data_IF_602331618217
#
_entry.id   IF_602331618217
#
_cell.length_a   1.000
_cell.length_b   1.000
_cell.length_c   1.000
_cell.angle_alpha   90.00
_cell.angle_beta   90.00
_cell.angle_gamma   90.00
#
_symmetry.space_group_name_H-M   'P 1'
#
loop_
_entity.id
_entity.type
_entity.pdbx_description
1 polymer ?
#
# COMPACT_ATOMS: atom_id res chain seq x y z
N UNK A 1 1.39 27.14 -7.48
CA UNK A 1 -0.13 26.72 -7.38
C UNK A 1 -0.71 26.95 -6.19
N UNK A 2 -2.22 27.50 -6.52
CA UNK A 2 -3.31 28.04 -5.39
C UNK A 2 -3.34 26.17 -4.29
N UNK A 3 -2.77 26.07 -2.96
CA UNK A 3 -3.04 25.51 -2.31
C UNK A 3 -4.13 24.61 -2.18
N UNK A 4 -5.20 25.74 -1.29
CA UNK A 4 -6.21 25.65 -1.16
C UNK A 4 -7.48 25.15 -2.23
N UNK A 5 -7.55 25.55 -3.32
CA UNK A 5 -7.71 24.88 -4.78
C UNK A 5 -7.27 23.04 -4.67
N UNK A 6 -5.84 23.22 -4.36
CA UNK A 6 -5.57 21.77 -4.58
C UNK A 6 -6.15 21.02 -3.57
N UNK A 7 -5.85 21.78 -2.49
CA UNK A 7 -6.21 20.56 -1.28
C UNK A 7 -7.64 20.04 -1.41
N UNK A 8 -8.59 20.89 -1.83
CA UNK A 8 -10.22 20.70 -2.16
C UNK A 8 -10.22 19.91 -3.58
N UNK A 9 -9.40 20.16 -4.30
CA UNK A 9 -9.16 19.08 -5.51
C UNK A 9 -9.71 17.15 -5.23
N UNK A 10 -8.56 17.68 -4.13
CA UNK A 10 -8.22 16.04 -3.69
C UNK A 10 -9.27 15.41 -2.96
N UNK A 11 -9.71 16.29 -2.21
CA UNK A 11 -10.78 15.87 -0.86
C UNK A 11 -11.97 15.82 -2.16
N UNK A 12 -12.52 16.36 -3.05
CA UNK A 12 -13.84 16.37 -3.96
C UNK A 12 -13.55 15.20 -4.22
N UNK A 13 -12.19 15.03 -4.91
CA UNK A 13 -11.89 13.19 -6.06
C UNK A 13 -12.29 12.01 -4.67
N UNK A 14 -11.65 12.20 -3.35
CA UNK A 14 -12.18 11.32 -2.97
C UNK A 14 -13.60 11.44 -2.32
N UNK A 15 -13.87 11.85 -2.04
CA UNK A 15 -15.28 12.01 -1.30
C UNK A 15 -16.49 12.02 -2.34
N UNK A 16 -16.39 12.61 -3.54
CA UNK A 16 -17.45 12.89 -4.59
C UNK A 16 -17.21 11.91 -5.63
N UNK A 17 -16.44 11.01 -6.01
CA UNK A 17 -15.95 10.46 -7.24
C UNK A 17 -15.59 8.91 -6.85
N UNK A 18 -14.34 8.75 -5.79
CA UNK A 18 -13.49 7.88 -5.50
C UNK A 18 -14.49 6.29 -4.61
N UNK A 19 -14.94 7.27 -3.28
CA UNK A 19 -15.61 6.70 -2.24
C UNK A 19 -17.11 6.00 -3.00
N UNK A 20 -18.00 7.05 -3.48
CA UNK A 20 -19.16 6.77 -4.15
C UNK A 20 -18.71 5.57 -5.18
N UNK A 21 -18.13 5.37 -5.79
CA UNK A 21 -17.48 4.43 -6.40
C UNK A 21 -17.38 3.06 -6.15
N UNK A 22 -16.75 3.13 -5.27
CA UNK A 22 -16.84 1.89 -4.04
C UNK A 22 -17.69 1.14 -3.35
N UNK A 23 -18.50 2.44 -2.61
CA UNK A 23 -19.87 2.10 -1.99
C UNK A 23 -21.06 1.72 -2.53
N UNK A 24 -21.15 2.15 -4.02
CA UNK A 24 -21.97 1.80 -5.09
C UNK A 24 -21.93 0.38 -5.52
N UNK A 25 -20.83 0.03 -6.18
CA UNK A 25 -20.39 -1.27 -7.08
C UNK A 25 -19.79 -2.30 -6.52
N UNK A 26 -19.24 -1.87 -5.14
CA UNK A 26 -18.26 -3.01 -4.42
C UNK A 26 -18.93 -3.65 -3.35
N UNK A 27 -20.41 -3.33 -3.06
CA UNK A 27 -20.92 -4.61 -1.86
C UNK A 27 -21.54 -5.44 -2.34
N UNK A 28 -21.37 -6.61 -1.79
CA UNK A 28 -22.18 -7.81 -1.99
C UNK A 28 -23.36 -7.84 -1.10
N UNK A 29 -24.43 -7.39 -1.16
CA UNK A 29 -25.21 -7.19 0.00
C UNK A 29 -25.78 -8.86 -0.22
N UNK A 30 -26.02 -9.83 -0.50
CA UNK A 30 -26.41 -11.26 -0.49
C UNK A 30 -25.49 -11.59 0.42
N UNK A 31 -24.68 -11.66 -0.18
CA UNK A 31 -23.36 -13.20 0.39
C UNK A 31 -21.89 -12.18 1.65
N UNK A 32 -21.69 -10.74 1.69
CA UNK A 32 -21.46 -10.27 2.60
C UNK A 32 -19.88 -9.35 1.49
N UNK A 33 -18.80 -8.85 1.99
CA UNK A 33 -17.72 -8.73 1.39
C UNK A 33 -18.37 -7.67 0.46
N UNK A 34 -16.85 -7.85 -0.35
CA UNK A 34 -17.07 -6.68 -1.68
C UNK A 34 -16.35 -7.50 -2.99
N UNK A 35 -17.07 -6.81 -4.06
CA UNK A 35 -16.59 -7.62 -5.34
C UNK A 35 -15.71 -6.40 -5.78
N UNK A 36 -14.60 -6.57 -5.90
CA UNK A 36 -13.27 -6.14 -6.63
C UNK A 36 -13.00 -6.40 -7.73
N UNK A 37 -13.53 -7.12 -8.58
CA UNK A 37 -13.20 -7.27 -10.27
C UNK A 37 -14.29 -6.29 -10.95
N UNK A 38 -14.41 -4.91 -10.63
CA UNK A 38 -14.95 -4.23 -10.94
C UNK A 38 -14.50 -3.77 -13.09
N UNK A 39 -14.93 -3.46 -14.16
CA UNK A 39 -14.45 -2.88 -15.47
C UNK A 39 -15.10 -0.98 -15.28
N UNK A 40 -14.62 -1.04 -16.64
CA UNK A 40 -14.56 0.70 -16.22
C UNK A 40 -15.49 1.59 -15.87
N UNK A 41 -16.79 0.95 -15.79
CA UNK A 41 -18.22 1.52 -15.86
C UNK A 41 -18.59 1.18 -14.02
N UNK A 42 -18.04 0.11 -13.66
CA UNK A 42 -18.40 -0.85 -12.35
C UNK A 42 -19.03 -1.90 -12.26
N UNK A 43 -19.39 -2.35 -13.30
CA UNK A 43 -20.00 -3.77 -13.43
C UNK A 43 -18.84 -4.56 -12.78
N UNK A 44 -19.51 -6.02 -12.24
CA UNK A 44 -18.75 -7.22 -11.85
C UNK A 44 -18.68 -8.33 -12.94
N UNK A 45 -16.96 -7.78 -13.22
CA UNK A 45 -16.86 -8.95 -14.34
C UNK A 45 -16.46 -10.31 -13.85
N UNK A 46 -16.19 -10.68 -12.27
CA UNK A 46 -15.99 -11.53 -11.77
C UNK A 46 -15.88 -11.55 -9.78
N UNK A 47 -16.66 -12.75 -9.94
CA UNK A 47 -17.07 -12.54 -7.99
C UNK A 47 -16.49 -13.33 -7.52
N UNK A 48 -14.66 -14.12 -7.55
CA UNK A 48 -14.13 -14.07 -6.36
C UNK A 48 -13.75 -12.71 -5.52
N UNK A 49 -13.34 -13.37 -4.23
CA UNK A 49 -13.32 -12.62 -2.75
C UNK A 49 -12.08 -12.70 -2.82
N UNK A 50 -11.44 -11.20 -2.79
CA UNK A 50 -9.46 -11.59 -2.60
C UNK A 50 -9.19 -10.80 -1.45
N UNK A 51 -8.78 -12.01 -0.39
CA UNK A 51 -8.47 -12.05 1.28
C UNK A 51 -7.53 -10.28 1.30
N UNK A 52 -6.77 -10.01 0.35
CA UNK A 52 -5.97 -8.22 0.59
C UNK A 52 -6.92 -7.43 0.53
N UNK A 53 -8.19 -7.50 -0.29
CA UNK A 53 -8.89 -6.31 -0.88
C UNK A 53 -9.56 -6.41 0.13
N UNK A 54 -10.23 -7.08 0.42
CA UNK A 54 -11.43 -7.26 1.53
C UNK A 54 -10.94 -6.42 2.74
N UNK A 55 -9.70 -6.85 3.12
CA UNK A 55 -8.93 -6.37 4.44
C UNK A 55 -8.89 -5.06 4.01
N UNK A 56 -8.64 -4.42 2.85
CA UNK A 56 -7.74 -2.82 2.39
C UNK A 56 -9.35 -2.37 2.32
N UNK A 57 -10.14 -2.90 2.35
CA UNK A 57 -12.04 -2.20 2.26
C UNK A 57 -12.25 -1.64 3.35
N UNK A 58 -12.75 -2.92 4.27
CA UNK A 58 -13.09 -2.69 6.09
C UNK A 58 -12.03 -2.07 6.53
N UNK A 59 -10.55 -1.99 5.89
CA UNK A 59 -9.90 -0.88 6.74
C UNK A 59 -9.96 0.33 6.06
N UNK A 60 -10.43 0.90 4.70
CA UNK A 60 -10.56 2.04 4.62
C UNK A 60 -11.52 2.91 5.31
N UNK A 61 -12.66 2.30 4.93
CA UNK A 61 -13.84 2.89 5.52
C UNK A 61 -13.88 2.73 7.48
N UNK A 62 -13.27 1.85 7.66
CA UNK A 62 -12.88 2.18 9.30
C UNK A 62 -12.01 3.58 9.46
N UNK A 63 -11.39 3.19 8.85
CA UNK A 63 -10.66 4.19 9.30
C UNK A 63 -10.87 6.03 9.21
N UNK A 64 -11.19 5.79 7.78
CA UNK A 64 -12.63 7.65 7.16
C UNK A 64 -13.45 7.54 8.46
N UNK A 65 -14.13 6.57 8.97
CA UNK A 65 -14.82 6.67 10.11
C UNK A 65 -14.33 7.36 11.00
N UNK A 66 -13.51 6.76 11.35
CA UNK A 66 -12.45 7.31 12.64
C UNK A 66 -11.54 8.79 12.51
N UNK A 67 -11.31 8.90 11.49
CA UNK A 67 -10.57 10.14 10.98
C UNK A 67 -11.28 11.29 10.35
N UNK A 68 -12.28 11.03 9.59
CA UNK A 68 -12.77 11.92 8.54
C UNK A 68 -14.59 12.56 9.13
N UNK A 69 -15.23 11.47 9.10
CA UNK A 69 -16.58 11.77 10.11
C UNK A 69 -17.24 10.66 10.24
N UNK A 70 -18.33 10.75 11.22
CA UNK A 70 -18.72 9.69 11.53
C UNK A 70 -19.89 8.91 10.67
N UNK A 71 -19.87 9.05 9.62
CA UNK A 71 -20.86 8.96 8.49
C UNK A 71 -21.24 6.89 8.92
N UNK A 72 -22.81 6.67 8.89
CA UNK A 72 -23.14 5.32 9.11
C UNK A 72 -23.35 4.32 8.05
N UNK A 73 -23.28 5.26 6.84
CA UNK A 73 -22.82 4.33 5.43
C UNK A 73 -21.48 3.65 5.40
N UNK A 74 -20.27 4.42 5.89
CA UNK A 74 -18.89 3.91 6.19
C UNK A 74 -19.00 2.74 7.10
N UNK A 75 -19.55 2.98 7.94
CA UNK A 75 -19.48 1.97 9.54
C UNK A 75 -19.98 0.68 8.86
N UNK A 76 -21.14 0.75 8.34
CA UNK A 76 -22.14 -0.44 8.33
C UNK A 76 -21.70 -1.28 6.71
N UNK A 77 -20.43 -0.22 5.79
CA UNK A 77 -19.96 -0.82 4.35
C UNK A 77 -18.76 -1.67 5.53
N UNK A 78 -18.17 -0.78 6.25
CA UNK A 78 -16.42 -1.54 7.24
C UNK A 78 -17.46 -3.17 7.91
N UNK A 79 -18.53 -3.01 8.28
CA UNK A 79 -18.99 -4.08 9.55
C UNK A 79 -19.50 -5.59 8.46
N UNK A 80 -20.03 -5.02 7.29
CA UNK A 80 -20.47 -6.10 6.65
C UNK A 80 -19.67 -6.84 6.04
N UNK A 81 -18.09 -6.48 5.48
CA UNK A 81 -17.25 -6.64 4.64
C UNK A 81 -16.57 -7.61 6.20
N UNK A 82 -16.53 -6.89 7.39
CA UNK A 82 -15.49 -7.47 8.24
C UNK A 82 -16.19 -8.68 8.67
N UNK A 83 -17.71 -8.70 8.80
CA UNK A 83 -18.28 -10.44 9.09
C UNK A 83 -18.15 -11.26 8.07
N UNK A 84 -18.21 -10.80 6.84
CA UNK A 84 -17.46 -11.94 6.03
C UNK A 84 -16.46 -12.08 6.32
N UNK A 85 -15.05 -11.57 6.29
CA UNK A 85 -14.07 -12.25 6.72
C UNK A 85 -13.97 -13.26 7.83
N UNK A 86 -14.52 -12.37 9.30
CA UNK A 86 -14.92 -12.95 10.31
C UNK A 86 -15.09 -14.46 10.33
N UNK A 87 -16.24 -14.53 8.71
CA UNK A 87 -16.85 -16.13 8.67
C UNK A 87 -15.94 -16.74 7.98
N UNK A 88 -15.68 -16.56 6.96
CA UNK A 88 -15.39 -16.84 5.98
C UNK A 88 -13.87 -16.77 5.57
N UNK A 89 -12.78 -15.70 6.07
CA UNK A 89 -11.58 -15.61 5.41
C UNK A 89 -10.72 -16.49 6.09
N UNK A 90 -11.04 -17.47 6.82
CA UNK A 90 -9.42 -18.12 6.89
C UNK A 90 -10.15 -19.67 7.97
N UNK A 91 -9.28 -20.71 7.70
CA UNK A 91 -9.58 -21.81 8.56
C UNK A 91 -10.57 -22.25 9.92
N UNK A 92 -10.88 -21.10 10.79
CA UNK A 92 -11.11 -21.01 12.21
C UNK A 92 -9.95 -21.42 12.75
N UNK A 93 -8.92 -21.13 12.32
CA UNK A 93 -7.63 -20.57 13.63
C UNK A 93 -6.81 -19.53 12.97
N UNK A 94 -7.51 -18.53 12.44
CA UNK A 94 -7.16 -17.40 11.54
C UNK A 94 -6.05 -17.99 10.50
N UNK A 95 -5.97 -18.66 10.00
CA UNK A 95 -5.39 -18.63 9.00
C UNK A 95 -5.71 -18.20 8.02
N UNK A 96 -5.24 -17.26 7.74
CA UNK A 96 -5.94 -15.62 6.19
C UNK A 96 -5.97 -16.92 5.01
N UNK A 97 -6.85 -17.12 4.18
CA UNK A 97 -6.67 -17.38 2.77
C UNK A 97 -6.17 -16.33 2.27
N UNK A 98 -6.22 -16.53 0.56
CA UNK A 98 -5.73 -15.89 -0.33
C UNK A 98 -6.81 -15.29 -1.09
N UNK A 99 -7.67 -16.14 -1.73
CA UNK A 99 -9.13 -15.97 -2.04
C UNK A 99 -10.19 -17.24 -1.70
N UNK A 100 -11.10 -16.60 -1.75
CA UNK A 100 -12.56 -17.10 -1.69
C UNK A 100 -13.56 -17.05 -3.02
N UNK A 101 -14.44 -17.77 -3.26
CA UNK A 101 -15.64 -17.95 -4.22
C UNK A 101 -16.34 -16.60 -3.66
N UNK A 102 -17.23 -16.57 -4.65
CA UNK A 102 -18.32 -15.07 -3.92
C UNK A 102 -18.95 -15.70 -2.61
N UNK A 103 -19.28 -16.90 -2.53
CA UNK A 103 -20.10 -17.14 -1.18
C UNK A 103 -19.24 -17.66 -0.12
N UNK A 104 -17.75 -17.62 -0.32
CA UNK A 104 -16.99 -17.35 0.71
C UNK A 104 -16.14 -19.43 0.66
N UNK A 105 -16.24 -19.98 0.04
CA UNK A 105 -15.63 -21.31 -0.07
C UNK A 105 -14.33 -20.91 0.14
N UNK A 106 -13.03 -21.79 0.19
CA UNK A 106 -11.68 -21.25 0.01
C UNK A 106 -11.55 -21.82 -1.51
N UNK A 107 -10.64 -20.89 -2.55
CA UNK A 107 -10.10 -21.21 -4.11
C UNK A 107 -8.57 -21.22 -3.80
N UNK A 108 -8.12 -20.49 -2.93
CA UNK A 108 -6.64 -20.41 -2.50
C UNK A 108 -5.91 -20.06 -1.20
N UNK A 109 -5.11 -20.93 -0.99
CA UNK A 109 -4.21 -20.88 0.55
C UNK A 109 -3.12 -19.50 0.79
N UNK A 110 -3.08 -19.39 1.46
CA UNK A 110 -2.35 -18.21 2.47
C UNK A 110 -0.64 -19.00 1.85
N UNK A 111 0.23 -18.29 1.20
CA UNK A 111 1.46 -18.52 0.45
C UNK A 111 2.54 -17.18 0.95
N UNK A 112 1.99 -16.37 1.87
CA UNK A 112 2.45 -15.21 2.39
C UNK A 112 2.00 -14.94 3.84
N UNK A 113 2.30 -13.75 4.27
CA UNK A 113 1.52 -13.36 5.11
C UNK A 113 0.40 -12.04 5.02
N UNK A 114 0.81 -11.76 4.07
CA UNK A 114 -0.03 -10.47 3.28
C UNK A 114 -1.62 -10.20 4.24
N UNK A 115 -1.89 -11.63 3.66
CA UNK A 115 -3.69 -11.78 3.62
C UNK A 115 -3.66 -11.56 5.24
N UNK A 116 -2.84 -12.04 5.98
CA UNK A 116 -2.70 -11.83 7.52
C UNK A 116 -2.44 -10.23 8.25
N UNK A 117 -1.64 -9.87 7.61
CA UNK A 117 -1.69 -8.25 7.41
C UNK A 117 -3.01 -7.01 7.27
N UNK A 118 -2.98 -7.81 6.39
CA UNK A 118 -5.03 -6.76 5.99
C UNK A 118 -5.85 -7.15 6.43
N UNK A 119 -6.25 -8.07 6.56
CA UNK A 119 -6.91 -8.46 8.06
C UNK A 119 -6.97 -7.87 9.56
N UNK A 120 -5.43 -7.83 10.23
CA UNK A 120 -5.14 -7.46 11.15
C UNK A 120 -5.07 -5.92 10.78
N UNK A 121 -5.47 -5.34 10.13
CA UNK A 121 -5.36 -3.73 9.87
C UNK A 121 -6.85 -3.60 9.43
N UNK A 122 -7.87 -4.25 8.92
CA UNK A 122 -9.09 -4.23 8.92
C UNK A 122 -9.75 -4.23 10.69
N UNK A 123 -9.23 -5.15 11.14
CA UNK A 123 -9.90 -5.67 12.65
C UNK A 123 -9.22 -4.60 13.60
N UNK A 124 -8.47 -4.33 13.56
CA UNK A 124 -7.68 -3.11 14.15
C UNK A 124 -8.58 -1.56 14.43
N UNK A 125 -8.58 -1.32 12.50
CA UNK A 125 -9.58 0.24 12.71
C UNK A 125 -10.50 -0.25 13.24
N UNK A 126 -11.50 -1.31 12.74
CA UNK A 126 -12.80 -1.52 13.21
C UNK A 126 -12.83 -1.79 14.52
N UNK A 127 -11.95 -2.05 15.21
CA UNK A 127 -12.33 -2.44 16.24
C UNK A 127 -12.17 -0.67 16.93
N UNK A 128 -11.50 0.09 16.80
CA UNK A 128 -11.88 1.55 17.22
C UNK A 128 -13.00 2.05 16.78
N UNK A 129 -13.54 1.96 15.79
CA UNK A 129 -14.61 2.29 14.95
C UNK A 129 -16.60 2.38 15.71
N UNK A 130 -15.71 0.30 16.24
CA UNK A 130 -16.97 0.20 16.94
C UNK A 130 -17.01 0.05 18.76
N UNK A 131 -15.91 0.06 19.10
CA UNK A 131 -15.36 -0.59 20.49
C UNK A 131 -15.57 -1.96 20.74
N UNK A 132 -15.87 -2.84 20.10
CA UNK A 132 -16.47 -4.14 19.72
C UNK A 132 -14.63 -5.01 20.12
N UNK A 133 -15.15 -6.02 21.50
CA UNK A 133 -13.81 -6.41 21.48
C UNK A 133 -13.46 -7.60 21.12
N UNK A 134 -14.45 -8.45 20.13
CA UNK A 134 -14.31 -9.71 19.23
C UNK A 134 -13.24 -9.05 18.04
N UNK A 135 -13.52 -7.88 17.98
CA UNK A 135 -12.43 -7.62 16.28
C UNK A 135 -10.92 -7.19 17.27
N UNK A 136 -10.96 -6.70 18.25
CA UNK A 136 -9.64 -6.41 18.62
C UNK A 136 -9.03 -8.09 19.07
N UNK A 137 -9.38 -8.77 19.37
CA UNK A 137 -9.12 -9.99 19.65
C UNK A 137 -8.53 -10.75 18.62
N UNK A 138 -9.36 -10.62 17.28
CA UNK A 138 -9.32 -11.23 15.86
C UNK A 138 -7.80 -10.45 15.37
N UNK A 139 -7.98 -9.05 15.86
CA UNK A 139 -6.31 -7.92 15.14
C UNK A 139 -5.06 -8.97 15.94
N UNK A 140 -5.50 -8.78 17.26
CA UNK A 140 -4.09 -9.52 18.35
C UNK A 140 -3.78 -10.78 18.08
N UNK A 141 -4.87 -11.94 18.04
CA UNK A 141 -4.49 -13.03 17.44
C UNK A 141 -3.83 -12.89 15.83
N UNK A 142 -4.39 -12.85 15.14
CA UNK A 142 -3.68 -12.80 14.36
C UNK A 142 -2.28 -11.58 13.17
N UNK A 143 -2.33 -10.96 14.71
CA UNK A 143 -0.82 -10.38 14.74
C UNK A 143 0.58 -10.83 15.45
N UNK A 144 -0.15 -11.93 16.11
CA UNK A 144 0.60 -12.80 16.82
C UNK A 144 1.07 -14.20 15.68
N UNK A 145 0.09 -14.52 15.14
CA UNK A 145 0.40 -15.11 13.71
C UNK A 145 1.70 -14.94 13.30
N UNK A 146 1.44 -13.44 12.60
CA UNK A 146 2.43 -13.00 11.45
C UNK A 146 3.89 -12.85 12.44
N UNK A 147 3.84 -12.57 13.50
CA UNK A 147 5.44 -12.53 14.38
C UNK A 147 5.65 -13.88 14.70
N UNK A 148 4.93 -14.93 14.61
CA UNK A 148 5.37 -16.68 14.40
C UNK A 148 5.70 -16.88 13.36
N UNK A 149 5.55 -16.18 11.56
CA UNK A 149 5.68 -16.39 10.94
C UNK A 149 7.22 -15.31 10.33
N UNK A 150 7.53 -14.38 10.85
CA UNK A 150 7.98 -13.38 10.81
C UNK A 150 9.31 -13.98 9.57
N UNK A 151 10.36 -14.92 10.52
CA UNK A 151 11.38 -15.60 9.59
C UNK A 151 11.58 -16.29 8.29
N UNK A 152 10.29 -16.76 8.43
CA UNK A 152 9.71 -17.78 6.93
C UNK A 152 8.32 -17.21 6.82
N UNK A 153 8.09 -16.12 6.17
CA UNK A 153 6.35 -15.78 5.75
C UNK A 153 5.63 -17.03 4.94
N UNK A 154 6.14 -17.76 4.23
CA UNK A 154 6.11 -18.41 3.52
C UNK A 154 5.81 -20.32 4.01
N UNK A 155 6.40 -20.30 4.73
CA UNK A 155 6.16 -21.36 5.62
C UNK A 155 6.83 -22.29 4.87
N UNK A 156 6.19 -23.76 4.28
CA UNK A 156 6.45 -25.13 3.62
C UNK A 156 6.13 -24.73 2.35
N UNK A 157 5.67 -23.63 1.52
CA UNK A 157 5.21 -23.09 0.78
C UNK A 157 6.43 -22.12 -0.23
N UNK A 158 7.62 -22.01 0.78
CA UNK A 158 8.52 -21.43 0.40
C UNK A 158 8.87 -22.04 -0.85
N UNK A 159 9.29 -21.62 -1.88
CA UNK A 159 9.77 -22.08 -3.62
C UNK A 159 11.43 -21.84 -3.38
N UNK A 160 12.11 -21.39 -2.38
CA UNK A 160 13.36 -21.43 -2.37
C UNK A 160 14.07 -22.10 -1.27
N UNK A 161 15.09 -22.91 -1.46
CA UNK A 161 15.67 -23.81 -1.25
C UNK A 161 16.49 -23.44 -0.12
N UNK A 162 16.08 -23.50 0.88
CA UNK A 162 17.41 -22.79 1.95
C UNK A 162 18.82 -23.61 1.93
N UNK A 163 19.50 -22.39 2.48
CA UNK A 163 20.96 -22.65 2.46
C UNK A 163 22.26 -22.65 0.82
N UNK A 164 21.04 -22.50 0.07
CA UNK A 164 21.63 -22.06 -1.10
C UNK A 164 21.66 -20.77 -1.62
N UNK A 165 20.81 -19.96 -1.49
CA UNK A 165 20.78 -18.77 -1.55
C UNK A 165 19.67 -17.75 -0.64
N UNK A 166 19.91 -17.58 0.27
CA UNK A 166 19.09 -17.24 1.11
C UNK A 166 18.91 -15.66 1.01
N UNK A 167 17.65 -15.09 0.69
CA UNK A 167 17.51 -13.75 0.44
C UNK A 167 16.63 -13.54 1.79
N UNK A 168 16.70 -11.49 2.03
CA UNK A 168 15.73 -11.37 2.38
C UNK A 168 14.91 -10.04 1.99
N UNK A 169 13.97 -9.74 1.99
CA UNK A 169 12.96 -8.73 1.23
C UNK A 169 12.75 -7.73 1.67
N UNK A 170 12.59 -6.67 1.57
CA UNK A 170 12.36 -5.18 1.72
C UNK A 170 10.43 -5.14 2.53
N UNK A 171 10.27 -5.95 1.62
CA UNK A 171 8.15 -5.50 1.86
C UNK A 171 8.24 -5.83 3.32
N UNK A 172 8.96 -7.26 4.00
CA UNK A 172 8.64 -7.41 5.82
C UNK A 172 9.17 -6.31 6.18
N UNK A 173 9.76 -5.85 6.64
CA UNK A 173 10.03 -4.32 7.41
C UNK A 173 9.39 -3.69 7.15
N UNK A 174 9.29 -2.85 6.07
CA UNK A 174 7.79 -2.00 5.94
C UNK A 174 6.55 -2.29 6.59
N UNK A 175 6.12 -3.65 6.07
CA UNK A 175 4.46 -3.91 5.76
C UNK A 175 4.40 -3.84 7.68
N UNK A 176 5.40 -4.82 8.55
CA UNK A 176 5.26 -4.81 9.78
C UNK A 176 5.24 -3.71 10.81
N UNK A 177 5.84 -2.48 10.36
CA UNK A 177 6.05 -1.29 10.98
C UNK A 177 4.67 -0.39 10.93
N UNK A 178 4.03 -0.48 9.61
CA UNK A 178 2.95 0.04 8.85
C UNK A 178 1.82 -0.66 9.55
N UNK A 179 1.63 -2.12 9.84
CA UNK A 179 0.91 -2.82 10.20
C UNK A 179 0.47 -2.50 11.99
N UNK A 180 1.98 -2.25 12.89
CA UNK A 180 2.12 -1.89 14.41
C UNK A 180 1.62 -0.72 14.56
N UNK A 181 1.52 0.53 13.42
CA UNK A 181 1.30 2.13 14.03
C UNK A 181 -0.28 1.78 14.04
N UNK A 182 -0.91 0.81 12.82
CA UNK A 182 -2.35 0.43 12.53
C UNK A 182 -3.24 0.08 13.76
N UNK A 183 -2.68 -0.79 14.39
CA UNK A 183 -3.21 -0.89 15.37
C UNK A 183 -2.19 -0.78 17.03
N UNK A 184 -1.90 0.41 16.83
CA UNK A 184 -0.67 0.77 18.16
C UNK A 184 -1.77 1.04 19.22
N UNK A 185 -3.07 1.12 19.30
CA UNK A 185 -3.57 1.44 21.03
C UNK A 185 -4.10 -0.22 21.13
N UNK A 186 -3.87 -1.50 20.32
CA UNK A 186 -3.86 -2.66 20.49
C UNK A 186 -2.06 -3.50 21.31
N UNK A 187 -1.24 -2.39 20.84
CA UNK A 187 0.21 -2.92 21.01
C UNK A 187 0.77 -2.32 22.32
N UNK A 188 1.36 -3.53 23.08
CA UNK A 188 2.85 -2.49 24.05
C UNK A 188 3.61 -1.75 23.55
N UNK A 189 3.90 -0.55 24.07
CA UNK A 189 4.36 0.36 23.65
C UNK A 189 5.88 0.13 23.47
N UNK A 190 6.94 -0.61 24.67
CA UNK A 190 8.10 -1.31 24.11
C UNK A 190 8.00 -2.24 23.07
N UNK A 191 7.30 -2.68 22.57
CA UNK A 191 6.87 -3.36 21.24
C UNK A 191 7.22 -2.74 20.32
N UNK A 192 5.77 -1.87 20.19
CA UNK A 192 6.02 -0.79 19.74
C UNK A 192 7.20 -0.09 18.57
N UNK A 193 7.75 0.64 20.19
CA UNK A 193 9.11 1.44 20.16
C UNK A 193 10.33 0.45 18.99
N UNK A 194 10.23 -0.85 19.58
CA UNK A 194 11.26 -2.00 19.08
C UNK A 194 11.24 -1.90 17.75
N UNK A 195 9.66 -2.17 17.07
CA UNK A 195 9.28 -2.21 15.72
C UNK A 195 9.65 -1.44 14.71
N UNK A 196 9.62 -0.25 15.22
CA UNK A 196 10.35 0.58 14.61
C UNK A 196 11.27 1.22 14.50
N UNK A 197 12.16 1.20 15.42
CA UNK A 197 13.58 1.34 15.00
C UNK A 197 14.03 -0.11 14.36
N UNK A 198 13.64 -1.30 14.43
CA UNK A 198 14.05 -2.07 13.53
C UNK A 198 13.49 -1.66 12.13
N UNK A 199 12.23 -1.35 11.44
CA UNK A 199 11.92 -1.36 10.19
C UNK A 199 12.94 0.18 9.72
N UNK A 200 13.22 1.70 10.83
CA UNK A 200 14.40 1.97 10.09
C UNK A 200 15.73 1.61 9.92
N UNK A 201 16.07 0.72 11.33
CA UNK A 201 17.44 0.38 10.71
C UNK A 201 17.33 -0.81 9.38
N UNK A 202 16.15 -1.68 9.25
CA UNK A 202 16.61 -2.78 7.67
C UNK A 202 15.88 -1.23 6.97
N UNK A 203 15.52 -0.42 6.68
CA UNK A 203 15.26 0.77 5.72
C UNK A 203 16.10 1.33 5.08
N UNK A 204 16.74 1.96 6.00
CA UNK A 204 17.90 2.70 5.91
C UNK A 204 19.23 2.46 6.02
N UNK A 205 19.33 1.66 6.66
CA UNK A 205 20.90 0.83 6.82
C UNK A 205 21.09 -0.46 5.87
N UNK A 206 20.20 -1.20 5.81
CA UNK A 206 20.33 -2.90 5.52
C UNK A 206 19.83 -2.23 3.72
N UNK A 207 18.82 -2.00 2.96
CA UNK A 207 18.21 -2.06 2.51
C UNK A 207 18.77 -0.96 1.37
N UNK A 208 19.05 0.11 1.70
CA UNK A 208 19.17 1.61 1.39
C UNK A 208 20.44 1.16 1.07
N UNK A 209 21.14 1.65 -0.30
CA UNK A 209 22.69 1.34 -0.89
C UNK A 209 23.28 2.57 -1.42
N UNK A 210 23.89 3.85 -0.24
CA UNK A 210 24.70 4.50 -0.66
C UNK A 210 25.58 4.22 -1.71
N UNK A 211 26.37 3.06 -2.24
CA UNK A 211 27.40 3.20 -2.83
C UNK A 211 26.74 2.43 -4.30
N UNK A 212 25.38 2.12 -4.41
CA UNK A 212 24.96 2.57 -5.68
C UNK A 212 24.22 4.02 -6.18
N UNK A 213 24.80 5.04 -6.10
CA UNK A 213 23.78 5.90 -5.60
C UNK A 213 22.47 6.75 -5.00
N UNK A 214 22.70 5.54 -4.33
CA UNK A 214 21.22 5.81 -2.70
C UNK A 214 19.96 5.38 -3.31
N UNK A 215 20.29 4.30 -4.01
CA UNK A 215 19.13 3.77 -4.08
C UNK A 215 18.44 2.87 -3.41
N UNK A 216 17.18 2.24 -3.64
CA UNK A 216 16.94 0.71 -2.48
C UNK A 216 16.68 -0.12 -3.30
N UNK A 217 17.04 -1.44 -2.91
CA UNK A 217 16.95 -2.85 -3.68
C UNK A 217 16.06 -3.84 -2.79
N UNK A 218 15.50 -4.65 -3.56
CA UNK A 218 14.31 -5.46 -3.25
C UNK A 218 14.41 -6.80 -2.27
N UNK A 219 15.56 -7.14 -2.58
CA UNK A 219 16.51 -8.47 -2.59
C UNK A 219 17.99 -8.18 -1.86
N UNK A 220 18.71 -9.07 -0.57
CA UNK A 220 19.98 -8.84 -0.47
C UNK A 220 19.87 -10.08 0.34
N UNK A 221 21.35 -10.49 -0.27
CA UNK A 221 21.64 -11.73 1.25
C UNK A 221 21.24 -11.76 2.70
N UNK A 222 21.35 -12.69 3.46
CA UNK A 222 20.59 -12.72 5.05
C UNK A 222 21.77 -11.94 5.48
N UNK A 223 23.63 -11.92 4.69
CA UNK A 223 24.47 -11.66 5.75
C UNK A 223 24.63 -10.02 5.24
N UNK A 224 23.49 -9.29 4.47
CA UNK A 224 23.81 -7.63 3.97
C UNK A 224 24.15 -7.92 3.35
N UNK A 225 24.99 -8.65 2.09
CA UNK A 225 25.41 -8.34 1.07
C UNK A 225 24.73 -8.35 -0.14
N UNK A 226 24.60 -7.62 -1.20
CA UNK A 226 24.42 -7.41 -2.90
C UNK A 226 24.86 -9.31 -3.45
N UNK A 227 23.21 -9.70 -4.39
CA UNK A 227 23.55 -10.78 -4.62
C UNK A 227 23.19 -10.49 -6.15
N UNK A 228 24.17 -11.41 -7.21
CA UNK A 228 23.76 -11.22 -8.48
C UNK A 228 23.29 -12.18 -9.10
N UNK A 229 21.94 -11.58 -9.07
CA UNK A 229 20.58 -12.76 -9.46
C UNK A 229 19.39 -11.65 -9.87
N UNK A 230 18.44 -11.82 -10.49
CA UNK A 230 16.74 -11.11 -10.86
C UNK A 230 16.88 -10.95 -9.44
N UNK A 231 16.52 -11.42 -8.81
CA UNK A 231 16.02 -11.23 -7.06
C UNK A 231 16.68 -9.92 -6.51
N UNK A 232 17.84 -9.95 -6.50
CA UNK A 232 18.86 -9.03 -6.15
C UNK A 232 19.18 -8.05 -6.73
N UNK A 233 19.18 -7.79 -8.05
CA UNK A 233 18.93 -6.69 -8.62
C UNK A 233 17.80 -6.18 -9.23
N UNK A 234 16.61 -6.48 -8.95
CA UNK A 234 15.35 -5.59 -8.84
C UNK A 234 15.33 -4.54 -7.84
N UNK A 235 14.95 -3.59 -8.64
CA UNK A 235 14.74 -2.15 -8.03
C UNK A 235 12.82 -2.03 -8.13
N UNK A 236 12.25 -1.68 -7.63
CA UNK A 236 10.73 -1.51 -7.59
C UNK A 236 10.61 0.13 -7.15
N UNK A 237 11.05 1.27 -8.05
CA UNK A 237 10.99 2.79 -7.70
C UNK A 237 9.74 2.79 -6.88
N UNK A 238 8.46 2.71 -7.34
CA UNK A 238 7.20 2.77 -6.08
C UNK A 238 7.33 2.55 -5.09
N UNK A 239 7.61 0.92 -4.57
CA UNK A 239 7.52 0.60 -3.18
C UNK A 239 8.57 1.31 -2.48
N UNK A 240 10.04 1.61 -2.59
CA UNK A 240 10.93 2.43 -2.44
C UNK A 240 10.65 3.98 -1.97
N UNK A 241 9.98 4.64 -2.80
CA UNK A 241 9.43 5.66 -2.63
C UNK A 241 8.07 5.81 -1.35
N UNK A 242 7.10 4.34 -1.91
CA UNK A 242 6.39 4.19 -0.62
C UNK A 242 6.68 4.07 0.88
N UNK A 243 8.01 3.28 1.38
CA UNK A 243 8.28 2.68 2.27
C UNK A 243 9.21 4.51 2.63
N UNK A 244 9.77 5.61 2.23
CA UNK A 244 10.25 6.78 2.30
C UNK A 244 9.00 7.52 2.83
N UNK A 245 8.19 7.93 2.43
CA UNK A 245 6.94 8.15 3.20
C UNK A 245 6.37 7.89 4.74
N UNK A 246 6.50 6.25 4.46
CA UNK A 246 6.65 5.48 5.95
C UNK A 246 7.79 6.12 7.50
N UNK A 247 9.00 6.14 6.65
CA UNK A 247 10.06 6.68 7.38
C UNK A 247 9.98 8.40 7.77
N UNK A 248 9.56 9.17 6.65
CA UNK A 248 9.35 10.39 6.93
C UNK A 248 8.05 10.53 8.42
N UNK A 249 6.98 10.06 8.16
CA UNK A 249 5.94 9.88 9.23
C UNK A 249 6.28 9.05 10.94
N UNK A 250 7.79 8.34 10.72
CA UNK A 250 8.71 8.00 11.88
C UNK A 250 9.40 8.65 12.19
N UNK A 251 9.91 9.68 11.35
CA UNK A 251 11.10 10.87 11.65
C UNK A 251 9.95 11.74 12.62
N UNK A 252 8.76 12.49 12.33
CA UNK A 252 7.72 13.39 12.88
C UNK A 252 7.49 12.59 14.04
N UNK A 253 7.58 11.48 14.27
CA UNK A 253 6.75 11.08 15.70
C UNK A 253 7.77 11.33 16.40
N UNK A 254 9.35 10.57 15.97
CA UNK A 254 10.19 10.58 17.09
C UNK A 254 11.17 11.90 16.78
N UNK A 255 10.66 13.10 16.61
CA UNK A 255 11.07 14.30 16.81
C UNK A 255 12.83 14.03 16.04
N UNK A 256 12.90 13.40 14.84
CA UNK A 256 13.92 13.03 14.36
C UNK A 256 14.21 14.05 12.80
N UNK A 257 14.51 15.06 12.42
CA UNK A 257 14.35 15.22 11.50
C UNK A 257 15.82 15.68 10.42
N UNK A 258 16.63 14.73 10.79
CA UNK A 258 17.47 14.04 10.49
C UNK A 258 17.45 13.02 9.32
N UNK A 259 16.79 12.06 9.91
CA UNK A 259 15.86 10.68 9.50
C UNK A 259 15.04 11.39 8.14
N UNK A 260 14.04 12.23 8.63
CA UNK A 260 12.90 13.28 7.66
C UNK A 260 14.03 13.71 6.08
N UNK A 261 14.88 14.29 6.36
CA UNK A 261 16.14 14.88 4.99
C UNK A 261 16.55 13.64 4.70
N UNK A 262 16.81 12.01 5.51
CA UNK A 262 17.29 11.74 4.52
C UNK A 262 16.17 10.89 3.92
N UNK A 263 15.19 10.50 4.11
CA UNK A 263 13.82 9.48 3.50
C UNK A 263 13.52 10.62 2.27
N UNK A 264 13.12 11.71 2.22
CA UNK A 264 13.55 12.75 1.66
C UNK A 264 14.28 12.83 0.31
N UNK A 265 15.42 12.95 0.33
CA UNK A 265 16.59 12.89 -0.50
C UNK A 265 16.66 11.99 -0.98
N UNK A 266 16.67 10.28 -0.24
CA UNK A 266 15.79 8.87 -0.79
C UNK A 266 14.89 9.14 -2.14
N UNK A 267 13.83 9.44 -1.68
CA UNK A 267 12.61 9.96 -2.42
C UNK A 267 12.75 10.51 -3.55
N UNK A 268 13.52 11.79 -3.79
CA UNK A 268 14.22 12.49 -4.68
C UNK A 268 15.25 11.62 -5.87
N UNK A 269 16.00 11.07 -5.41
CA UNK A 269 16.77 9.87 -5.89
C UNK A 269 16.28 9.11 -6.71
N UNK A 270 15.04 8.53 -6.43
CA UNK A 270 14.41 7.01 -6.72
C UNK A 270 13.27 7.57 -7.85
N UNK A 271 13.07 8.81 -7.69
CA UNK A 271 11.85 9.39 -8.73
C UNK A 271 12.52 9.54 -10.17
N UNK A 272 14.24 10.21 -9.92
CA UNK A 272 15.16 10.23 -10.66
C UNK A 272 15.83 9.08 -11.61
N UNK A 273 15.75 7.86 -10.54
CA UNK A 273 15.77 6.78 -10.97
C UNK A 273 14.86 5.75 -12.03
N UNK A 274 13.76 5.86 -11.25
CA UNK A 274 12.78 5.34 -12.12
C UNK A 274 11.80 6.14 -13.20
N UNK A 275 12.01 7.16 -13.42
CA UNK A 275 11.48 8.21 -14.06
C UNK A 275 11.46 8.04 -15.82
N UNK A 276 10.90 7.69 -16.92
CA UNK A 276 10.70 7.68 -17.74
C UNK A 276 10.86 9.02 -18.60
N UNK A 277 11.93 9.12 -18.97
CA UNK A 277 12.54 10.52 -20.02
C UNK A 277 11.77 10.51 -21.31
N UNK A 278 11.52 9.77 -21.26
CA UNK A 278 10.58 9.74 -23.10
C UNK A 278 9.20 9.80 -22.89
N UNK A 279 8.33 8.96 -22.00
CA UNK A 279 6.88 8.91 -22.27
C UNK A 279 6.59 9.85 -20.76
N UNK A 280 7.17 9.88 -19.64
CA UNK A 280 7.10 10.10 -18.40
C UNK A 280 6.17 8.98 -17.50
N UNK A 281 5.87 9.29 -16.59
CA UNK A 281 5.65 8.33 -15.18
C UNK A 281 6.87 7.52 -15.25
N UNK A 282 6.62 6.92 -13.77
CA UNK A 282 7.78 5.90 -13.02
C UNK A 282 7.93 4.33 -13.66
N UNK A 283 8.22 3.77 -13.71
CA UNK A 283 8.87 2.26 -14.10
C UNK A 283 8.09 1.44 -13.25
N UNK A 284 7.82 0.19 -13.59
CA UNK A 284 7.11 -0.62 -12.60
C UNK A 284 8.45 -1.12 -11.68
N UNK A 285 9.59 -1.62 -12.44
CA UNK A 285 10.45 -2.90 -12.19
C UNK A 285 11.87 -2.00 -13.07
N UNK A 286 12.85 -2.06 -12.37
CA UNK A 286 13.68 -1.73 -12.98
C UNK A 286 14.96 -3.00 -12.52
N UNK A 287 16.05 -3.15 -13.29
CA UNK A 287 17.41 -3.60 -12.81
C UNK A 287 18.31 -2.92 -12.96
N UNK A 288 18.94 -2.93 -11.40
CA UNK A 288 20.44 -2.06 -11.08
C UNK A 288 21.37 -1.83 -11.35
N UNK A 289 21.87 -3.21 -12.53
CA UNK A 289 22.90 -3.36 -13.33
C UNK A 289 22.21 -2.76 -15.05
N UNK A 290 21.34 -2.52 -15.37
CA UNK A 290 21.06 -2.24 -16.52
C UNK A 290 20.45 -3.67 -16.85
N UNK A 291 20.35 -4.60 -16.89
CA UNK A 291 20.01 -5.92 -17.65
C UNK A 291 19.02 -6.22 -17.84
N UNK A 292 18.06 -6.82 -18.82
CA UNK A 292 16.85 -6.80 -19.57
C UNK A 292 16.00 -7.44 -17.97
N UNK A 293 15.01 -7.07 -17.87
CA UNK A 293 14.36 -7.48 -16.31
C UNK A 293 13.27 -8.88 -16.84
N UNK A 294 13.28 -9.77 -15.20
CA UNK A 294 12.25 -11.07 -16.03
C UNK A 294 10.84 -10.74 -16.05
N UNK A 295 10.51 -9.65 -15.04
CA UNK A 295 8.97 -9.12 -15.43
C UNK A 295 8.67 -8.34 -16.83
N UNK A 296 7.80 -8.94 -17.29
CA UNK A 296 7.07 -8.44 -18.49
C UNK A 296 6.58 -7.08 -18.62
N UNK A 297 6.18 -6.63 -17.80
CA UNK A 297 5.27 -5.62 -16.80
C UNK A 297 6.35 -4.14 -16.75
N UNK A 298 7.88 -4.99 -16.26
CA UNK A 298 8.79 -3.87 -16.08
C UNK A 298 8.64 -2.52 -16.35
N UNK A 299 8.08 -1.94 -17.64
CA UNK A 299 7.86 -0.59 -18.09
C UNK A 299 6.08 0.16 -17.87
N UNK A 300 5.60 -0.97 -17.70
CA UNK A 300 4.26 0.07 -17.15
C UNK A 300 4.48 0.92 -16.31
N UNK A 301 3.00 0.93 -16.19
CA UNK A 301 2.95 2.64 -15.44
C UNK A 301 1.48 2.50 -14.66
N UNK A 302 1.62 1.87 -13.55
CA UNK A 302 0.87 1.51 -12.34
C UNK A 302 0.19 2.77 -11.46
N UNK A 303 -1.79 2.87 -10.88
CA UNK A 303 -1.36 3.22 -10.03
C UNK A 303 -0.76 3.73 -9.22
N UNK A 304 -0.45 2.54 -8.00
CA UNK A 304 -0.27 3.27 -6.81
C UNK A 304 1.30 3.77 -6.88
N UNK A 305 1.93 3.01 -8.00
CA UNK A 305 3.59 3.68 -7.55
C UNK A 305 3.75 5.57 -7.95
N UNK A 306 2.44 5.63 -8.84
CA UNK A 306 2.48 7.12 -8.67
C UNK A 306 1.72 8.13 -7.60
N UNK A 307 0.55 7.35 -6.83
CA UNK A 307 -0.07 8.15 -5.33
C UNK A 307 0.66 8.06 -4.66
N UNK A 308 1.58 6.68 -4.18
CA UNK A 308 2.62 6.94 -2.91
C UNK A 308 3.77 7.82 -3.39
N UNK A 309 4.03 8.12 -4.61
CA UNK A 309 4.46 9.14 -4.95
C UNK A 309 4.30 10.43 -4.62
N UNK A 310 2.79 10.91 -4.77
CA UNK A 310 2.26 12.23 -4.96
C UNK A 310 2.17 12.90 -2.83
N UNK A 311 2.09 11.11 -2.07
CA UNK A 311 2.25 11.12 -0.76
C UNK A 311 3.33 11.65 -0.19
N UNK A 312 4.37 11.16 -0.85
CA UNK A 312 5.95 11.10 -0.26
C UNK A 312 6.49 12.61 -0.73
N UNK A 313 5.93 13.02 -1.55
CA UNK A 313 6.76 14.68 -2.23
C UNK A 313 5.81 15.47 -1.76
N UNK A 314 4.72 15.17 -1.18
CA UNK A 314 3.67 16.58 -0.54
C UNK A 314 4.74 16.41 1.24
N UNK A 315 4.36 15.09 1.30
CA UNK A 315 5.47 15.17 3.33
C UNK A 315 6.99 15.41 3.21
N UNK A 316 7.51 15.32 1.87
CA UNK A 316 8.35 15.67 1.98
C UNK A 316 8.46 17.44 2.09
N UNK A 317 7.63 18.13 0.91
CA UNK A 317 7.85 19.42 1.18
C UNK A 317 7.62 19.94 2.43
N UNK A 318 6.32 19.46 3.03
CA UNK A 318 5.94 19.81 4.52
C UNK A 318 6.66 19.86 5.38
N UNK A 319 7.31 18.37 5.73
CA UNK A 319 8.16 18.36 6.38
C UNK A 319 9.79 18.87 6.44
N UNK A 320 9.93 19.52 5.12
CA UNK A 320 11.40 20.34 4.97
C UNK A 320 12.07 21.92 4.32
N UNK A 321 10.44 22.16 3.91
CA UNK A 321 10.35 23.03 2.83
C UNK A 321 11.18 23.08 1.65
N UNK A 322 12.00 21.43 0.90
CA UNK A 322 12.88 21.23 -0.26
C UNK A 322 11.91 21.43 -1.26
N UNK A 323 11.87 22.68 -1.70
CA UNK A 323 11.50 23.19 -3.18
C UNK A 323 11.30 22.35 -4.51
N UNK A 324 12.44 21.50 -4.66
CA UNK A 324 12.21 20.26 -5.27
C UNK A 324 11.25 19.43 -5.10
N UNK A 325 10.78 18.74 -4.47
CA UNK A 325 9.45 18.09 -3.58
C UNK A 325 8.53 19.00 -3.87
N UNK A 326 7.82 19.85 -4.33
CA UNK A 326 7.17 20.76 -4.89
C UNK A 326 7.28 20.83 -6.57
N UNK A 327 7.98 20.85 -7.19
CA UNK A 327 8.35 20.75 -8.64
C UNK A 327 8.23 19.72 -9.06
N UNK A 328 8.83 18.32 -8.18
CA UNK A 328 8.60 16.82 -8.57
C UNK A 328 7.03 17.04 -8.92
N UNK A 329 6.03 17.04 -7.15
CA UNK A 329 4.74 16.76 -6.96
C UNK A 329 4.08 18.08 -7.98
N UNK A 330 4.32 18.89 -8.77
CA UNK A 330 3.32 19.18 -9.78
C UNK A 330 3.41 18.45 -11.23
N UNK A 331 4.96 17.62 -11.19
CA UNK A 331 5.02 16.80 -12.75
C UNK A 331 4.35 15.47 -12.25
N UNK A 332 4.42 15.08 -11.36
CA UNK A 332 3.35 13.86 -11.08
C UNK A 332 1.98 14.30 -11.03
N UNK A 333 1.64 15.26 -10.33
CA UNK A 333 -0.06 15.61 -10.18
C UNK A 333 -0.43 15.26 -11.49
N UNK A 334 0.28 16.18 -12.73
CA UNK A 334 -0.57 16.65 -14.06
C UNK A 334 -0.16 15.08 -14.28
N UNK A 335 0.92 14.18 -14.42
CA UNK A 335 0.53 12.61 -15.03
C UNK A 335 -0.49 12.30 -14.47
N UNK A 336 -0.68 12.10 -13.19
CA UNK A 336 -2.00 10.95 -12.65
C UNK A 336 -3.47 11.74 -12.79
N UNK A 337 -3.19 13.17 -12.93
CA UNK A 337 -4.72 13.43 -13.50
C UNK A 337 -4.88 13.48 -14.94
N UNK A 338 -3.88 13.35 -15.58
CA UNK A 338 -4.02 13.15 -17.15
C UNK A 338 -4.09 11.71 -17.82
N UNK A 339 -3.34 10.75 -16.97
CA UNK A 339 -3.34 9.00 -17.20
C UNK A 339 -4.37 8.45 -16.44
N UNK A 340 -4.09 8.55 -15.52
CA UNK A 340 -5.04 7.62 -14.51
C UNK A 340 -6.26 7.87 -14.29
N UNK A 341 -7.07 9.07 -13.94
CA UNK A 341 -8.04 9.88 -13.60
C UNK A 341 -8.94 9.24 -15.00
N UNK A 342 -9.99 8.45 -14.55
CA UNK A 342 -10.75 7.96 -15.89
C UNK A 342 -12.14 9.48 -15.95
N UNK A 343 -12.06 10.19 -16.80
CA UNK A 343 -12.54 11.73 -16.85
C UNK A 343 -13.76 10.95 -17.48
N UNK A 344 -14.95 9.74 -17.94
CA UNK A 344 -15.99 9.69 -18.06
C UNK A 344 -16.89 8.86 -17.07
N UNK A 345 -16.36 7.69 -16.29
CA UNK A 345 -16.60 7.41 -15.43
C UNK A 345 -15.99 7.27 -13.80
N UNK A 346 -16.33 7.58 -13.04
CA UNK A 346 -15.72 7.40 -11.62
C UNK A 346 -14.53 6.55 -11.27
N UNK A 347 -13.14 6.77 -10.44
CA UNK A 347 -12.26 5.93 -10.18
C UNK A 347 -10.80 6.00 -10.91
N UNK A 348 -10.04 5.37 -10.96
CA UNK A 348 -8.97 5.89 -11.71
C UNK A 348 -8.12 4.41 -12.16
N UNK A 349 -7.80 4.59 -13.60
CA UNK A 349 -7.89 3.06 -14.27
C UNK A 349 -6.15 2.64 -13.04
N UNK A 350 -6.12 1.21 -13.25
CA UNK A 350 -4.84 0.84 -12.36
C UNK A 350 -3.62 0.50 -13.48
N UNK A 351 -3.66 0.32 -14.89
CA UNK A 351 -2.83 -0.28 -15.81
C UNK A 351 -2.82 0.08 -17.03
N UNK A 352 -1.59 0.98 -17.25
CA UNK A 352 -1.29 1.20 -18.54
C UNK A 352 -0.08 1.28 -19.12
N UNK A 353 0.09 1.16 -20.26
CA UNK A 353 1.33 0.99 -20.95
C UNK A 353 2.31 1.43 -20.66
N UNK A 354 3.34 1.64 -21.59
CA UNK A 354 4.53 2.66 -20.95
C UNK A 354 4.20 3.70 -21.59
N UNK A 355 3.64 3.92 -23.17
CA UNK A 355 3.02 5.02 -23.35
C UNK A 355 2.06 6.24 -22.76
N UNK A 356 1.38 5.44 -21.53
CA UNK A 356 0.92 6.31 -20.92
C UNK A 356 -1.04 5.96 -21.12
N UNK A 357 -0.57 4.85 -21.99
CA UNK A 357 -2.06 4.42 -22.64
C UNK A 357 -2.82 3.53 -21.41
N UNK A 358 -4.36 3.44 -21.48
CA UNK A 358 -4.52 2.15 -21.14
C UNK A 358 -4.60 1.03 -21.07
N UNK A 359 -4.21 0.10 -20.26
CA UNK A 359 -3.97 -1.51 -20.86
C UNK A 359 -4.85 -1.93 -20.03
N UNK A 360 -5.02 -2.10 -19.37
CA UNK A 360 -6.97 -2.72 -18.75
C UNK A 360 -7.56 -1.93 -18.62
N UNK A 361 -8.92 -2.15 -18.83
CA UNK A 361 -10.06 -0.75 -18.52
C UNK A 361 -10.78 -1.04 -17.64
N UNK A 362 -10.26 -1.32 -16.44
CA UNK A 362 -10.64 -2.03 -14.96
C UNK A 362 -10.35 -0.72 -14.29
N UNK A 363 -11.63 -0.55 -12.89
CA UNK A 363 -11.66 -0.05 -11.66
C UNK A 363 -11.08 -0.48 -11.00
N UNK A 364 -11.06 -2.48 -10.78
CA UNK A 364 -10.56 -2.99 -10.03
C UNK A 364 -10.77 -4.36 -10.87
N UNK A 365 -9.62 -5.33 -9.85
CA UNK A 365 -9.33 -6.98 -10.01
C UNK A 365 -8.86 -7.46 -9.03
N UNK A 366 -7.64 -8.19 -9.16
CA UNK A 366 -7.03 -9.38 -8.08
C UNK A 366 -6.39 -8.50 -7.00
N UNK A 367 -5.94 -7.39 -7.59
CA UNK A 367 -4.74 -6.47 -6.96
C UNK A 367 -4.86 -5.47 -6.54
N UNK A 368 -6.02 -4.32 -7.81
CA UNK A 368 -6.43 -3.35 -7.45
C UNK A 368 -7.92 -3.57 -6.78
N UNK A 369 -8.10 -2.62 -5.73
CA UNK A 369 -9.59 -2.28 -4.82
C UNK A 369 -9.46 -0.94 -4.02
N UNK A 370 -10.31 -0.76 -2.76
CA UNK A 370 -10.20 0.05 -2.59
C UNK A 370 -9.39 0.18 -1.66
N UNK A 371 -8.19 1.04 -1.85
CA UNK A 371 -7.08 0.93 -0.90
C UNK A 371 -5.98 2.25 -1.33
N UNK A 372 -5.34 2.05 -2.12
CA UNK A 372 -4.27 2.79 -2.44
C UNK A 372 -5.02 4.42 -2.98
N UNK A 373 -5.58 4.22 -3.73
CA UNK A 373 -6.60 5.46 -4.59
C UNK A 373 -6.77 6.53 -3.26
N UNK A 374 -8.12 5.86 -2.98
CA UNK A 374 -9.02 6.89 -2.01
C UNK A 374 -7.67 7.17 -0.29
N UNK A 375 -7.27 5.76 0.07
CA UNK A 375 -6.15 6.63 0.60
C UNK A 375 -4.97 7.60 0.63
N UNK A 376 -4.23 7.49 -0.81
CA UNK A 376 -3.20 8.92 -1.36
C UNK A 376 -4.00 9.78 -1.46
N UNK A 377 -4.75 9.86 -1.78
CA UNK A 377 -6.03 11.07 -2.17
C UNK A 377 -6.09 11.95 -0.30
N UNK A 378 -6.45 10.88 0.60
CA UNK A 378 -6.76 11.43 1.68
C UNK A 378 -5.36 11.99 2.21
N UNK A 379 -4.20 11.11 2.07
CA UNK A 379 -3.00 11.84 2.38
C UNK A 379 -2.81 13.13 1.85
N UNK A 380 -2.96 12.92 0.34
CA UNK A 380 -2.37 14.70 -0.01
C UNK A 380 -3.42 15.66 0.54
N UNK A 381 -4.64 15.21 0.47
CA UNK A 381 -5.71 16.39 0.77
C UNK A 381 -5.01 16.53 2.47
N UNK A 382 -4.66 16.09 3.48
CA UNK A 382 -4.69 16.61 4.71
C UNK A 382 -3.34 17.04 4.64
N UNK A 383 -1.99 16.77 4.32
CA UNK A 383 -0.80 17.67 3.92
C UNK A 383 -1.43 18.29 3.23
N UNK A 384 -2.04 18.73 2.27
CA UNK A 384 -2.37 20.17 1.37
C UNK A 384 -3.37 21.00 2.45
N UNK A 385 -4.26 20.27 3.15
CA UNK A 385 -5.18 21.61 4.20
C UNK A 385 -3.59 21.98 5.29
N UNK A 386 -2.71 21.17 5.56
CA UNK A 386 -1.86 21.48 6.71
C UNK A 386 -0.69 22.64 5.86
N UNK A 387 -0.73 22.60 4.88
CA UNK A 387 0.07 23.90 4.24
C UNK A 387 -0.31 24.76 3.50
N UNK A 388 -1.91 24.84 3.57
CA UNK A 388 -2.21 26.41 3.95
C UNK A 388 -2.55 27.69 5.00
#
# INVERSE_FOLDING_TARGET
MDLKKLANQYKDELLNNVLPFWLEHSQDHEFGGYFTCLDREGNVFDTDKFIWLQGREVWLFSMLYNKVEKKQEWLDCAIQGSEFLKKYGHDGNYHWYFSLDRAGNPLVEPYNIFSYTFATMAFGQLSLATGNQEYADIAKKTFDIILSKADNPKGKWNKIHPGTRNLKNFALPMILCNLALEIEHLLDKEYLEKTIETCIHEVMEVFYRPELGGIIVENIGVDGNLVDCFEGRQVTPGHDIEAMWFIMDLGKRLNRPDLIEKAKNVTLTMINYGWDKEYGGIYYFMDRKGCPPQQLEWDQKLWWVHIETLISLLKGYQLTGDKQCMEWFEKIHEYVWTHFKDAQYPEWFGYLNRQGEVLLPLKGGKWKGCFHVPRGLYQCWKVLEELQ
#
